data_IF_043764763109
#
_entry.id   IF_043764763109
#
_cell.length_a   1.000
_cell.length_b   1.000
_cell.length_c   1.000
_cell.angle_alpha   90.00
_cell.angle_beta   90.00
_cell.angle_gamma   90.00
#
_symmetry.space_group_name_H-M   'P 1'
#
loop_
_entity.id
_entity.type
_entity.pdbx_description
1 polymer ?
#
# COMPACT_ATOMS: atom_id res chain seq x y z
N UNK A 1 2.86 17.78 16.48
CA UNK A 1 1.31 17.22 15.66
C UNK A 1 1.36 17.46 14.23
N UNK A 2 1.48 16.41 13.97
CA UNK A 2 1.08 16.47 12.32
C UNK A 2 -0.08 17.05 11.94
N UNK A 3 -0.36 18.04 10.93
CA UNK A 3 -1.65 18.55 10.45
C UNK A 3 -1.78 18.50 9.30
N UNK A 4 -2.67 17.42 8.89
CA UNK A 4 -2.92 17.33 7.22
C UNK A 4 -3.49 18.40 6.83
N UNK A 5 -3.65 19.30 6.77
CA UNK A 5 -4.36 20.58 6.91
C UNK A 5 -3.12 21.32 5.59
N UNK A 6 -1.89 21.15 5.46
CA UNK A 6 -0.84 21.39 5.38
C UNK A 6 -0.47 21.02 3.56
N UNK A 7 -1.18 19.60 3.73
CA UNK A 7 -0.94 18.56 1.90
C UNK A 7 -2.00 19.56 1.22
N UNK A 8 -1.37 19.58 0.02
CA UNK A 8 -1.94 20.38 -0.83
C UNK A 8 -0.88 19.76 -2.20
N UNK A 9 -1.97 19.85 -3.32
CA UNK A 9 -1.95 18.81 -4.45
C UNK A 9 -2.45 19.59 -5.78
N UNK A 10 -1.36 20.26 -6.26
CA UNK A 10 -1.84 20.79 -7.49
C UNK A 10 -1.91 20.32 -8.96
N UNK A 11 -3.54 20.43 -9.42
CA UNK A 11 -3.98 19.85 -10.40
C UNK A 11 -4.87 20.84 -11.72
N UNK A 12 -4.39 20.64 -13.23
CA UNK A 12 -4.87 22.17 -13.35
C UNK A 12 -4.74 23.31 -13.21
N UNK A 13 -4.00 23.81 -12.53
CA UNK A 13 -3.83 25.08 -11.87
C UNK A 13 -4.84 25.49 -10.99
N UNK A 14 -5.50 24.80 -9.96
CA UNK A 14 -5.74 24.47 -9.01
C UNK A 14 -5.27 23.52 -7.99
N UNK A 15 -5.46 24.37 -6.38
CA UNK A 15 -4.93 23.80 -5.73
C UNK A 15 -6.19 22.78 -4.67
N UNK A 16 -6.22 21.39 -4.22
CA UNK A 16 -6.60 20.57 -3.63
C UNK A 16 -6.37 20.38 -2.36
N UNK A 17 -7.59 20.13 -1.40
CA UNK A 17 -6.95 20.09 0.13
C UNK A 17 -7.82 18.82 0.74
N UNK A 18 -7.22 18.65 1.36
CA UNK A 18 -8.06 16.91 2.10
C UNK A 18 -9.86 17.98 2.20
N UNK A 19 -10.07 18.98 2.61
CA UNK A 19 -11.78 19.52 2.30
C UNK A 19 -12.11 19.31 1.59
N UNK A 20 -11.79 19.58 0.57
CA UNK A 20 -11.95 19.68 -1.16
C UNK A 20 -12.14 17.94 -1.30
N UNK A 21 -11.41 17.31 -1.75
CA UNK A 21 -10.90 15.76 -1.62
C UNK A 21 -12.04 14.71 -0.77
N UNK A 22 -12.37 15.26 0.75
CA UNK A 22 -13.04 14.41 1.86
C UNK A 22 -14.93 13.99 1.22
N UNK A 23 -15.15 12.88 1.88
CA UNK A 23 -16.32 12.13 1.12
C UNK A 23 -17.54 12.98 2.56
N UNK A 24 -18.04 14.19 1.74
CA UNK A 24 -19.03 14.38 2.70
C UNK A 24 -20.42 13.66 2.56
N UNK A 25 -21.09 13.17 3.50
CA UNK A 25 -22.42 12.86 4.10
C UNK A 25 -23.22 14.18 4.61
N UNK A 26 -24.19 13.73 3.72
CA UNK A 26 -25.67 14.61 3.65
C UNK A 26 -25.01 16.16 3.70
N UNK A 27 -24.13 17.22 3.13
CA UNK A 27 -23.59 18.25 4.11
C UNK A 27 -23.11 18.55 5.03
N UNK A 28 -23.18 17.36 6.33
CA UNK A 28 -22.25 17.77 7.46
C UNK A 28 -20.72 17.82 7.65
N UNK A 29 -20.21 18.44 6.04
CA UNK A 29 -19.04 18.62 6.32
C UNK A 29 -18.00 17.22 5.92
N UNK A 30 -16.62 17.19 6.04
CA UNK A 30 -15.61 16.44 6.39
C UNK A 30 -15.63 15.44 7.27
N UNK A 31 -15.91 14.13 7.21
CA UNK A 31 -15.44 13.24 8.58
C UNK A 31 -14.22 13.14 8.83
N UNK A 32 -13.73 14.41 9.17
CA UNK A 32 -11.92 14.59 9.66
C UNK A 32 -12.06 14.15 10.79
N UNK A 33 -11.17 13.80 12.00
CA UNK A 33 -10.84 13.36 13.16
C UNK A 33 -10.52 14.49 14.02
N UNK A 34 -12.19 15.00 14.47
CA UNK A 34 -12.97 15.90 14.85
C UNK A 34 -12.63 15.63 16.19
N UNK A 35 -12.52 14.38 16.58
CA UNK A 35 -12.60 13.64 18.17
C UNK A 35 -10.93 13.67 18.94
N UNK A 36 -10.10 14.02 18.04
CA UNK A 36 -8.39 13.88 18.46
C UNK A 36 -8.68 15.50 18.89
N UNK A 37 -9.10 16.13 18.57
CA UNK A 37 -9.09 17.97 18.93
C UNK A 37 -9.74 17.98 20.31
N UNK A 38 -10.99 17.11 20.56
CA UNK A 38 -11.68 17.08 21.26
C UNK A 38 -10.95 16.29 22.46
N UNK A 39 -10.53 15.30 21.97
CA UNK A 39 -9.81 14.86 23.29
C UNK A 39 -8.84 14.97 23.87
N UNK A 40 -7.82 15.90 23.02
CA UNK A 40 -6.60 15.89 23.36
C UNK A 40 -6.83 17.39 24.31
N UNK A 41 -7.98 18.06 24.00
CA UNK A 41 -8.65 19.46 24.96
C UNK A 41 -8.80 18.87 26.24
N UNK A 42 -9.42 17.82 26.19
CA UNK A 42 -10.01 17.11 27.07
C UNK A 42 -9.61 16.80 28.40
N UNK A 43 -8.20 15.64 27.27
CA UNK A 43 -7.09 15.54 28.22
C UNK A 43 -6.61 16.51 29.24
N UNK A 44 -5.97 17.30 28.19
CA UNK A 44 -5.16 18.27 28.71
C UNK A 44 -6.14 19.12 30.05
N UNK A 45 -6.74 19.30 30.02
CA UNK A 45 -7.73 20.19 30.73
C UNK A 45 -8.37 19.09 32.49
N UNK A 46 -7.79 18.04 32.37
CA UNK A 46 -7.81 17.05 33.33
C UNK A 46 -9.43 16.58 33.60
N UNK A 47 -10.46 16.37 32.68
CA UNK A 47 -11.00 16.04 32.47
C UNK A 47 -11.86 14.54 32.45
N UNK A 48 -12.02 13.87 33.09
CA UNK A 48 -12.70 12.21 32.94
C UNK A 48 -13.41 11.70 31.72
N UNK A 49 -12.42 11.09 31.15
CA UNK A 49 -13.40 10.66 29.68
C UNK A 49 -13.62 9.18 29.95
N UNK A 50 -14.92 8.45 29.97
CA UNK A 50 -15.37 7.45 29.82
C UNK A 50 -14.97 6.48 28.82
N UNK A 51 -14.28 5.78 29.04
CA UNK A 51 -14.30 4.76 27.55
C UNK A 51 -15.40 3.52 27.66
N UNK A 52 -16.05 3.21 26.51
CA UNK A 52 -15.77 3.20 25.01
C UNK A 52 -16.14 4.69 24.51
N UNK A 53 -16.85 5.03 24.93
CA UNK A 53 -17.91 6.09 24.69
C UNK A 53 -17.86 7.67 25.58
N UNK A 54 -17.48 9.10 24.96
CA UNK A 54 -17.58 9.79 25.43
C UNK A 54 -18.50 11.09 25.20
N UNK A 55 -19.38 11.35 26.40
CA UNK A 55 -20.33 12.53 25.99
C UNK A 55 -19.81 13.57 26.45
N UNK A 56 -20.18 15.14 25.86
CA UNK A 56 -19.58 16.11 25.85
C UNK A 56 -20.26 17.01 25.81
N UNK A 57 -21.72 17.64 26.63
CA UNK A 57 -22.52 18.03 26.26
C UNK A 57 -23.80 17.37 25.20
N UNK A 58 -24.26 17.87 23.63
CA UNK A 58 -24.38 17.39 23.03
C UNK A 58 -23.75 16.51 21.78
N UNK A 59 -22.39 16.76 21.80
CA UNK A 59 -21.67 15.68 21.17
C UNK A 59 -20.99 14.71 21.73
N UNK A 60 -21.46 13.31 21.47
CA UNK A 60 -21.15 12.03 21.39
C UNK A 60 -20.40 11.32 20.70
N UNK A 61 -18.99 10.59 21.07
CA UNK A 61 -18.78 9.72 20.02
C UNK A 61 -17.93 8.18 20.68
N UNK A 62 -17.32 7.56 19.44
CA UNK A 62 -17.20 6.33 20.02
C UNK A 62 -15.36 6.32 19.73
N UNK A 63 -14.67 6.17 20.87
CA UNK A 63 -13.28 5.89 20.75
C UNK A 63 -12.51 4.49 20.50
N UNK A 64 -13.67 3.58 20.88
CA UNK A 64 -12.96 2.27 21.05
C UNK A 64 -12.50 1.43 19.79
N UNK A 65 -12.85 2.60 18.61
CA UNK A 65 -12.20 2.50 17.13
C UNK A 65 -11.15 3.19 16.83
N UNK A 66 -10.84 4.24 17.78
CA UNK A 66 -10.04 5.22 17.47
C UNK A 66 -8.62 5.17 18.18
N UNK A 67 -8.91 4.26 19.27
CA UNK A 67 -7.78 4.37 20.19
C UNK A 67 -7.74 2.66 20.32
N UNK A 68 -5.85 2.01 20.47
CA UNK A 68 -5.21 1.25 20.59
C UNK A 68 -4.68 1.03 21.67
N UNK A 69 -4.66 0.04 22.38
CA UNK A 69 -3.76 -0.57 23.79
C UNK A 69 -4.35 0.27 24.93
N UNK A 70 -5.58 0.66 24.96
CA UNK A 70 -5.99 1.54 26.03
C UNK A 70 -5.62 0.64 27.48
N UNK A 71 -5.47 1.51 28.26
CA UNK A 71 -5.54 1.61 30.06
C UNK A 71 -6.54 1.88 30.50
N UNK A 72 -7.70 1.01 31.45
CA UNK A 72 -8.55 1.44 32.12
C UNK A 72 -8.33 1.64 33.61
N UNK A 73 -8.54 2.81 34.49
CA UNK A 73 -9.26 2.86 35.61
C UNK A 73 -10.04 2.79 35.68
N UNK A 74 -10.64 1.46 37.05
CA UNK A 74 -11.93 1.49 37.16
C UNK A 74 -12.36 2.34 38.38
N UNK A 75 -13.08 3.54 38.33
CA UNK A 75 -13.95 4.65 39.62
C UNK A 75 -14.73 3.60 40.76
N UNK A 76 -14.82 3.93 41.78
CA UNK A 76 -15.88 3.28 42.48
C UNK A 76 -16.84 3.07 42.03
N UNK A 77 -17.60 3.92 41.55
CA UNK A 77 -18.41 3.82 40.87
C UNK A 77 -18.50 2.40 39.26
N UNK A 78 -18.08 1.44 39.39
CA UNK A 78 -17.73 1.07 38.34
C UNK A 78 -17.58 1.09 37.28
N UNK A 79 -17.99 2.82 36.65
CA UNK A 79 -17.06 3.23 35.77
C UNK A 79 -15.89 3.21 35.31
N UNK A 80 -15.50 2.59 33.87
CA UNK A 80 -14.66 2.53 33.05
C UNK A 80 -14.09 4.22 32.66
N UNK A 81 -12.85 4.45 32.78
CA UNK A 81 -12.46 6.00 32.62
C UNK A 81 -11.12 5.36 31.93
N UNK A 82 -10.52 6.60 30.97
CA UNK A 82 -9.17 6.09 30.19
C UNK A 82 -8.43 6.56 31.22
N UNK A 83 -7.08 5.95 31.29
CA UNK A 83 -6.25 6.13 32.01
C UNK A 83 -5.05 6.29 30.66
N UNK A 84 -4.56 5.54 30.02
CA UNK A 84 -3.88 5.94 28.68
C UNK A 84 -4.52 4.91 27.64
N UNK A 85 -3.60 5.30 26.56
CA UNK A 85 -3.64 4.72 24.78
C UNK A 85 -2.28 4.93 24.62
N UNK A 86 -2.24 3.27 23.84
CA UNK A 86 -0.77 3.37 23.27
C UNK A 86 -0.36 3.44 21.64
N UNK A 87 -1.80 3.48 21.26
CA UNK A 87 -1.81 3.66 19.90
C UNK A 87 -2.96 4.88 19.62
N UNK A 88 -2.93 5.67 18.51
CA UNK A 88 -4.16 6.16 17.83
C UNK A 88 -4.28 5.73 16.52
N UNK A 89 -5.69 5.43 16.23
CA UNK A 89 -6.13 5.06 14.39
C UNK A 89 -6.64 6.49 13.81
N UNK A 90 -6.16 6.74 12.67
CA UNK A 90 -6.65 7.89 12.07
C UNK A 90 -7.14 7.38 10.23
N UNK A 91 -8.45 7.84 10.41
CA UNK A 91 -8.96 7.38 9.02
C UNK A 91 -9.23 8.50 8.39
N UNK A 92 -8.83 8.57 6.99
CA UNK A 92 -8.69 9.80 5.93
C UNK A 92 -10.21 9.25 4.95
N UNK A 93 -10.90 9.66 5.09
CA UNK A 93 -11.88 9.29 3.72
C UNK A 93 -12.03 10.50 3.04
N UNK A 94 -11.59 9.91 1.62
CA UNK A 94 -11.56 10.74 0.39
C UNK A 94 -12.65 10.10 -1.15
N UNK A 95 -13.12 10.28 -1.61
CA UNK A 95 -13.88 10.88 -3.08
C UNK A 95 -13.44 9.73 -3.59
N UNK A 96 -14.23 8.65 -4.44
CA UNK A 96 -13.36 7.56 -5.45
C UNK A 96 -14.37 8.06 -6.42
N UNK A 97 -15.59 8.73 -6.89
CA UNK A 97 -16.41 8.97 -7.95
C UNK A 97 -16.32 10.37 -7.94
N UNK A 98 -16.19 11.35 -8.80
CA UNK A 98 -16.15 10.68 -10.32
C UNK A 98 -14.69 10.20 -10.89
N UNK A 99 -14.17 9.91 -12.10
CA UNK A 99 -12.70 9.17 -12.00
C UNK A 99 -11.74 10.71 -11.85
N UNK A 100 -12.16 11.52 -12.31
CA UNK A 100 -11.29 12.27 -12.15
C UNK A 100 -10.70 13.23 -10.64
N UNK A 101 -12.13 12.95 -10.16
CA UNK A 101 -12.05 12.92 -8.38
C UNK A 101 -10.79 12.23 -8.05
N UNK A 102 -11.06 10.44 -8.29
CA UNK A 102 -10.80 9.79 -7.75
C UNK A 102 -8.90 9.47 -8.32
N UNK A 103 -8.21 10.12 -9.36
CA UNK A 103 -7.34 10.38 -9.54
C UNK A 103 -6.55 11.61 -8.95
N UNK A 104 -7.31 12.56 -8.45
CA UNK A 104 -6.72 13.80 -7.71
C UNK A 104 -6.29 13.41 -6.56
N UNK A 105 -7.61 12.70 -6.04
CA UNK A 105 -7.81 11.90 -4.26
C UNK A 105 -6.17 10.70 -4.78
N UNK A 106 -6.20 10.13 -5.23
CA UNK A 106 -5.06 9.16 -5.47
C UNK A 106 -3.55 10.16 -5.25
N UNK A 107 -3.68 11.32 -5.96
CA UNK A 107 -2.29 12.07 -6.34
C UNK A 107 -1.95 12.70 -4.51
N UNK A 108 -3.30 13.10 -3.84
CA UNK A 108 -3.18 13.52 -2.65
C UNK A 108 -2.73 12.68 -1.81
N UNK A 109 -2.76 11.07 -1.66
CA UNK A 109 -2.72 10.11 -1.06
C UNK A 109 -1.40 9.62 -1.11
N UNK A 110 -0.63 9.65 -2.34
CA UNK A 110 0.99 9.75 -2.56
C UNK A 110 1.34 10.65 -2.16
N UNK A 111 0.83 11.70 -1.87
CA UNK A 111 1.30 13.42 -1.46
C UNK A 111 1.55 13.05 0.32
N UNK A 112 0.33 12.64 0.96
CA UNK A 112 0.18 12.48 1.88
C UNK A 112 1.30 11.81 2.87
N UNK A 113 1.82 10.51 2.06
CA UNK A 113 2.50 8.96 2.47
C UNK A 113 3.63 9.79 2.30
N UNK A 114 4.49 10.84 1.40
CA UNK A 114 5.45 11.40 0.85
C UNK A 114 5.76 12.42 2.60
N UNK A 115 4.92 12.97 2.99
CA UNK A 115 5.29 13.71 3.89
C UNK A 115 5.30 13.21 5.19
N UNK A 116 4.50 12.15 5.65
CA UNK A 116 4.45 11.51 6.39
C UNK A 116 5.87 10.29 6.51
N UNK A 117 6.36 9.71 5.31
CA UNK A 117 8.04 9.53 5.04
C UNK A 117 8.97 10.18 5.46
N UNK A 118 8.71 11.48 5.56
CA UNK A 118 10.05 12.35 5.32
C UNK A 118 9.22 13.47 6.84
N UNK A 119 8.62 12.90 7.42
CA UNK A 119 8.45 13.58 8.63
C UNK A 119 9.67 12.95 10.13
N UNK A 120 10.36 13.74 10.40
CA UNK A 120 11.69 13.15 10.86
C UNK A 120 11.35 12.10 12.55
N UNK A 121 11.84 11.10 12.87
CA UNK A 121 12.13 10.13 13.43
C UNK A 121 12.11 11.15 15.11
N UNK A 122 10.94 10.82 15.37
CA UNK A 122 10.67 11.15 16.82
C UNK A 122 10.93 10.00 17.58
N UNK A 123 11.91 10.19 18.69
CA UNK A 123 12.01 8.89 20.16
C UNK A 123 10.46 8.77 20.77
N UNK A 124 9.70 9.58 20.98
CA UNK A 124 7.92 9.55 21.60
C UNK A 124 6.66 8.59 20.63
N UNK A 125 7.35 9.46 19.33
CA UNK A 125 6.01 8.84 18.54
C UNK A 125 6.61 7.92 17.24
N UNK A 126 5.77 6.95 16.76
CA UNK A 126 6.42 6.32 15.82
C UNK A 126 4.68 6.28 15.00
N UNK A 127 5.08 6.37 13.66
CA UNK A 127 4.06 6.85 12.69
C UNK A 127 3.77 5.81 11.32
N UNK A 128 2.70 4.62 11.52
CA UNK A 128 2.64 4.14 10.72
C UNK A 128 1.48 4.32 9.45
N UNK A 129 1.41 4.47 8.28
CA UNK A 129 0.09 4.59 7.34
C UNK A 129 0.50 3.45 6.50
N UNK A 130 -0.86 3.42 5.68
CA UNK A 130 -1.73 2.89 4.73
C UNK A 130 -1.82 3.55 3.89
N UNK A 131 -2.33 3.63 2.82
CA UNK A 131 -3.03 4.10 1.23
C UNK A 131 -3.71 2.63 0.48
N UNK A 132 -4.36 3.05 -0.63
CA UNK A 132 -5.09 2.47 -0.96
C UNK A 132 -4.67 1.66 -2.12
N UNK A 133 -3.18 2.22 -2.58
CA UNK A 133 -2.25 2.26 -3.76
C UNK A 133 -1.20 1.49 -2.86
N UNK A 134 -0.81 1.37 -2.00
CA UNK A 134 0.63 0.85 -1.44
C UNK A 134 0.60 -0.21 -1.80
N UNK A 135 -0.33 -1.00 -1.80
CA UNK A 135 -0.33 -2.88 -2.19
C UNK A 135 0.27 -2.96 -3.30
N UNK A 136 -0.74 -2.35 -4.60
CA UNK A 136 -0.27 -1.87 -5.92
C UNK A 136 1.13 -1.89 -6.14
N UNK A 137 1.90 -0.71 -5.50
CA UNK A 137 2.98 -0.16 -5.53
C UNK A 137 4.03 -0.86 -5.08
N UNK A 138 4.09 -1.45 -3.86
CA UNK A 138 4.86 -2.79 -3.06
C UNK A 138 4.90 -3.83 -4.41
N UNK A 139 3.66 -4.24 -4.46
CA UNK A 139 3.65 -5.87 -5.65
C UNK A 139 4.46 -5.17 -6.78
N UNK A 140 4.39 -3.99 -7.25
CA UNK A 140 5.00 -3.68 -8.63
C UNK A 140 6.20 -3.76 -8.40
N UNK A 141 6.75 -2.97 -7.22
CA UNK A 141 8.50 -3.02 -7.13
C UNK A 141 8.93 -4.12 -6.74
N UNK A 142 8.06 -5.11 -6.49
CA UNK A 142 8.76 -6.24 -6.23
C UNK A 142 8.52 -6.97 -7.38
N UNK A 143 7.73 -7.12 -8.10
CA UNK A 143 7.77 -7.64 -9.45
C UNK A 143 8.73 -7.10 -10.06
N UNK A 144 9.39 -5.70 -10.42
CA UNK A 144 10.31 -4.99 -10.65
C UNK A 144 11.82 -5.33 -10.60
N UNK A 145 11.81 -5.74 -9.27
CA UNK A 145 12.65 -6.58 -8.71
C UNK A 145 13.22 -7.38 -8.80
N UNK A 146 12.01 -8.95 -9.35
CA UNK A 146 11.86 -10.07 -9.70
C UNK A 146 12.26 -10.46 -11.22
N UNK A 147 12.20 -9.36 -11.92
CA UNK A 147 12.20 -9.45 -13.77
C UNK A 147 13.39 -9.47 -13.66
N UNK A 148 14.63 -8.54 -13.61
CA UNK A 148 15.85 -9.06 -13.77
C UNK A 148 16.83 -10.63 -13.62
N UNK A 149 15.73 -10.85 -12.29
CA UNK A 149 16.55 -12.64 -12.04
C UNK A 149 15.58 -13.43 -13.03
N UNK A 150 14.44 -13.61 -12.88
CA UNK A 150 14.11 -14.25 -14.01
C UNK A 150 14.72 -14.42 -15.64
N UNK A 151 15.32 -13.42 -15.93
CA UNK A 151 15.81 -13.49 -17.37
C UNK A 151 17.04 -14.13 -17.17
N UNK A 152 17.43 -13.92 -16.33
CA UNK A 152 19.07 -14.49 -15.51
C UNK A 152 18.54 -16.01 -15.83
N UNK A 153 17.18 -16.54 -15.23
CA UNK A 153 16.89 -17.95 -14.92
C UNK A 153 16.82 -18.25 -16.24
N UNK A 154 16.04 -18.05 -17.34
CA UNK A 154 15.92 -18.35 -18.92
C UNK A 154 16.98 -18.58 -19.47
N UNK A 155 18.05 -17.47 -19.18
CA UNK A 155 18.92 -17.62 -19.89
C UNK A 155 20.24 -18.32 -19.81
N UNK A 156 20.34 -18.63 -17.95
CA UNK A 156 21.19 -19.97 -17.65
C UNK A 156 20.02 -21.83 -18.15
N UNK A 157 18.94 -21.44 -18.37
CA UNK A 157 18.41 -22.59 -18.48
C UNK A 157 18.83 -22.82 -20.38
N UNK A 158 18.21 -22.22 -21.16
CA UNK A 158 18.68 -22.19 -22.43
C UNK A 158 20.40 -22.41 -22.70
N UNK A 159 21.44 -21.37 -21.85
CA UNK A 159 22.91 -21.99 -21.93
C UNK A 159 22.55 -23.74 -21.71
N UNK A 160 22.16 -24.25 -20.66
CA UNK A 160 22.30 -25.46 -19.83
C UNK A 160 21.83 -26.50 -20.90
N UNK A 161 20.27 -26.27 -21.55
CA UNK A 161 20.17 -26.93 -22.92
C UNK A 161 20.60 -27.22 -24.20
N UNK A 162 20.99 -26.28 -24.07
CA UNK A 162 22.69 -26.17 -25.38
C UNK A 162 23.60 -26.95 -25.14
N UNK A 163 24.30 -26.91 -23.74
CA UNK A 163 25.61 -27.88 -23.26
C UNK A 163 25.09 -29.05 -23.25
N UNK A 164 23.73 -29.14 -22.80
CA UNK A 164 23.19 -30.96 -22.87
C UNK A 164 23.03 -31.29 -24.43
N UNK A 165 22.63 -30.61 -25.29
CA UNK A 165 22.23 -30.84 -26.66
C UNK A 165 24.01 -31.22 -27.40
N UNK A 166 24.69 -31.09 -26.84
CA UNK A 166 26.48 -30.93 -27.82
C UNK A 166 26.91 -32.89 -27.34
N UNK A 167 27.24 -33.16 -28.41
CA UNK A 167 27.88 -34.44 -28.57
C UNK A 167 29.36 -34.43 -28.86
N UNK A 168 30.22 -35.27 -27.78
CA UNK A 168 31.61 -35.22 -28.05
C UNK A 168 31.82 -36.49 -28.66
N UNK A 169 32.84 -36.46 -29.48
CA UNK A 169 33.46 -37.70 -30.05
C UNK A 169 34.48 -38.64 -29.35
N UNK A 170 34.14 -39.60 -29.43
CA UNK A 170 34.81 -40.58 -28.25
C UNK A 170 35.88 -40.69 -28.35
N UNK A 171 36.90 -40.36 -27.57
CA UNK A 171 38.06 -39.99 -27.21
C UNK A 171 39.04 -38.61 -27.37
N UNK A 172 38.05 -37.73 -28.08
CA UNK A 172 38.96 -36.35 -28.28
C UNK A 172 37.35 -35.17 -27.16
N UNK A 173 38.19 -34.06 -27.13
CA UNK A 173 37.28 -33.01 -27.06
C UNK A 173 37.04 -32.43 -27.80
N UNK A 174 36.75 -32.83 -28.99
CA UNK A 174 36.25 -31.87 -30.20
C UNK A 174 34.39 -32.84 -30.22
N UNK A 175 33.53 -31.18 -30.67
CA UNK A 175 32.31 -31.09 -30.88
C UNK A 175 32.22 -31.63 -31.91
N UNK A 176 31.50 -32.89 -32.24
CA UNK A 176 30.68 -33.45 -33.73
C UNK A 176 29.64 -32.23 -34.16
N UNK A 177 29.72 -31.66 -34.82
CA UNK A 177 28.49 -30.80 -35.56
C UNK A 177 27.40 -31.35 -36.38
N UNK A 178 27.75 -32.94 -36.89
CA UNK A 178 26.68 -33.48 -37.73
C UNK A 178 26.12 -34.53 -36.07
N UNK A 179 26.23 -35.09 -35.02
CA UNK A 179 25.40 -35.40 -33.97
C UNK A 179 25.16 -34.00 -33.10
N UNK A 180 25.90 -33.20 -32.82
CA UNK A 180 25.21 -32.42 -31.67
C UNK A 180 24.38 -31.60 -32.26
N UNK A 181 22.52 -31.28 -32.24
CA UNK A 181 21.91 -29.92 -32.91
C UNK A 181 21.27 -29.03 -31.80
N UNK A 182 22.29 -28.20 -31.50
CA UNK A 182 22.18 -27.42 -30.63
C UNK A 182 20.83 -26.34 -31.12
N UNK A 183 20.97 -25.96 -32.46
CA UNK A 183 19.99 -25.13 -32.79
C UNK A 183 18.23 -25.48 -32.53
N UNK A 184 18.36 -26.97 -32.27
CA UNK A 184 16.94 -27.93 -32.04
C UNK A 184 16.46 -27.20 -30.69
N UNK A 185 17.64 -27.16 -29.84
CA UNK A 185 16.82 -26.90 -28.22
C UNK A 185 17.11 -25.83 -28.37
N UNK A 186 17.36 -24.77 -28.96
CA UNK A 186 16.89 -23.63 -28.80
C UNK A 186 15.70 -23.12 -29.02
N UNK A 187 15.41 -23.97 -30.53
CA UNK A 187 14.21 -23.44 -30.92
C UNK A 187 12.85 -24.31 -30.31
N UNK A 188 13.44 -25.46 -29.79
CA UNK A 188 12.25 -25.74 -28.19
C UNK A 188 12.47 -24.79 -26.89
N UNK A 189 12.81 -24.47 -26.99
CA UNK A 189 12.44 -23.50 -25.27
C UNK A 189 12.18 -21.92 -26.42
N UNK A 190 12.06 -21.56 -27.29
CA UNK A 190 11.20 -20.73 -27.93
C UNK A 190 10.25 -20.76 -27.82
N UNK A 191 9.96 -22.20 -28.71
CA UNK A 191 8.68 -22.07 -28.84
C UNK A 191 7.42 -22.63 -28.01
N UNK A 192 7.99 -23.27 -26.65
CA UNK A 192 7.61 -23.16 -25.39
C UNK A 192 7.03 -21.75 -24.94
N UNK A 193 8.32 -20.79 -25.13
CA UNK A 193 8.09 -19.19 -24.74
C UNK A 193 6.94 -18.82 -25.34
N UNK A 194 6.60 -19.24 -26.85
CA UNK A 194 5.75 -18.39 -27.89
C UNK A 194 4.73 -18.66 -27.46
N UNK A 195 4.41 -20.34 -26.82
CA UNK A 195 3.18 -20.79 -26.31
C UNK A 195 2.58 -20.44 -24.93
N UNK A 196 3.34 -20.17 -23.74
CA UNK A 196 3.18 -19.14 -23.04
C UNK A 196 2.59 -17.98 -23.24
N UNK A 197 3.47 -17.16 -24.09
CA UNK A 197 2.99 -15.61 -24.70
C UNK A 197 1.46 -15.92 -25.05
N UNK A 198 0.76 -17.21 -25.91
CA UNK A 198 -0.36 -16.96 -26.85
C UNK A 198 -1.15 -17.43 -25.72
N UNK A 199 -0.86 -18.22 -25.12
CA UNK A 199 -1.93 -18.52 -23.39
C UNK A 199 -2.41 -16.92 -22.81
N UNK A 200 -1.15 -16.66 -22.44
CA UNK A 200 -1.57 -15.19 -21.55
C UNK A 200 -2.55 -13.80 -22.81
N UNK A 201 -2.16 -13.68 -24.03
CA UNK A 201 -2.23 -13.31 -24.85
C UNK A 201 -3.85 -13.61 -24.96
N UNK A 202 -4.49 -14.97 -24.83
CA UNK A 202 -5.64 -15.94 -25.09
C UNK A 202 -6.83 -15.14 -23.51
N UNK A 203 -5.80 -15.35 -22.61
CA UNK A 203 -6.13 -15.27 -21.31
C UNK A 203 -7.51 -13.38 -21.32
N UNK A 204 -5.96 -12.52 -21.44
CA UNK A 204 -6.67 -10.97 -21.47
C UNK A 204 -7.58 -10.87 -22.73
N UNK A 205 -7.68 -11.45 -23.82
CA UNK A 205 -8.79 -11.37 -24.96
C UNK A 205 -9.36 -11.78 -24.43
N UNK A 206 -10.15 -12.85 -23.52
CA UNK A 206 -11.25 -13.10 -22.97
C UNK A 206 -11.68 -11.67 -21.54
N UNK A 207 -11.17 -11.31 -21.49
CA UNK A 207 -11.28 -10.38 -20.34
C UNK A 207 -10.82 -10.74 -18.93
N UNK A 208 -10.17 -12.02 -18.78
CA UNK A 208 -9.74 -12.14 -17.49
C UNK A 208 -8.26 -10.90 -16.91
N UNK A 209 -8.03 -10.38 -16.54
CA UNK A 209 -6.50 -9.56 -15.83
C UNK A 209 -5.91 -10.57 -14.85
#
# INVERSE_FOLDING_TARGET
>A
MFSCSRVRVLYKHHYYTYHDLCLQYKGAGCPANKHIHALSDLYNHGFNITFPHFRFGTESGYLGGALGGVSLMRTENGTNILAAARAWFLIYHLKFFPVETSYISGLWENELGRHLAAYPEDPYIQITYFHSQTLTDELKRNAETLTPRFILAITLLVVFSMLCSIAFIDGTYYIDWVLSKPILAILGVVNAGMGIMTAMGLLMLFGMP
#
